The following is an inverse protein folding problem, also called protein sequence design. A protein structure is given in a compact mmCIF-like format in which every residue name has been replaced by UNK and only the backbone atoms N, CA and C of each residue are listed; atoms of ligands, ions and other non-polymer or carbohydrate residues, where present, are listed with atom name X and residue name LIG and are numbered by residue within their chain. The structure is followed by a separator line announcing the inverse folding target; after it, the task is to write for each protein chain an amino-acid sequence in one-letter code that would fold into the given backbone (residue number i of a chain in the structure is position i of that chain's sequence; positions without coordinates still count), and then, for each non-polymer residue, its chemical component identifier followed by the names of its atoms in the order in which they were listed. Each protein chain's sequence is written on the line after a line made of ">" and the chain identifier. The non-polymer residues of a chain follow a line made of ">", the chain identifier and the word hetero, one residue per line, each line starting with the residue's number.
data_IF_870546378757
#
_entry.id   IF_870546378757
#
_cell.length_a   1.000
_cell.length_b   1.000
_cell.length_c   1.000
_cell.angle_alpha   90.00
_cell.angle_beta   90.00
_cell.angle_gamma   90.00
#
_symmetry.space_group_name_H-M   'P 1'
#
loop_
_entity.id
_entity.type
_entity.pdbx_description
1 polymer ?
#
# COMPACT_ATOMS: atom_id res chain seq x y z
N UNK A 1 -18.12 10.21 24.93
CA UNK A 1 -17.24 10.27 23.94
C UNK A 1 -17.85 9.36 22.81
N UNK A 2 -17.87 10.13 21.72
CA UNK A 2 -18.49 8.87 20.34
C UNK A 2 -17.44 8.21 19.93
N UNK A 3 -17.39 6.92 19.80
CA UNK A 3 -15.96 6.14 19.68
C UNK A 3 -15.41 6.35 17.86
N UNK A 4 -14.37 7.17 17.92
CA UNK A 4 -13.41 7.13 16.60
C UNK A 4 -13.42 6.72 15.47
N UNK A 5 -13.55 5.50 16.13
CA UNK A 5 -12.97 4.24 15.11
C UNK A 5 -14.25 4.02 13.91
N UNK A 6 -15.61 4.30 13.61
CA UNK A 6 -16.52 4.52 12.86
C UNK A 6 -16.11 5.57 10.99
N UNK A 7 -14.47 6.21 11.94
CA UNK A 7 -13.48 6.90 10.81
C UNK A 7 -12.24 6.22 10.53
N UNK A 8 -12.42 4.92 10.97
CA UNK A 8 -10.70 4.27 11.03
C UNK A 8 -10.16 3.14 10.24
N UNK A 9 -11.46 3.62 8.60
CA UNK A 9 -10.68 3.31 7.41
C UNK A 9 -9.89 3.81 6.36
N UNK A 10 -8.58 4.13 7.99
CA UNK A 10 -7.55 4.72 6.73
C UNK A 10 -7.17 4.48 5.67
N UNK A 11 -6.83 5.41 4.58
CA UNK A 11 -6.72 5.11 3.31
C UNK A 11 -5.16 3.82 3.70
N UNK A 12 -5.33 2.95 2.40
CA UNK A 12 -4.12 2.00 2.61
C UNK A 12 -2.78 2.69 2.62
N UNK A 13 -1.55 2.38 2.57
CA UNK A 13 -0.58 3.39 2.50
C UNK A 13 0.38 2.65 1.15
N UNK A 14 0.93 3.12 0.52
CA UNK A 14 1.41 2.52 -0.92
C UNK A 14 3.09 2.03 0.28
N UNK A 15 3.84 1.02 -0.24
CA UNK A 15 5.04 0.44 -0.12
C UNK A 15 6.07 1.25 -0.50
N UNK A 16 6.79 1.47 0.31
CA UNK A 16 8.40 2.44 0.62
C UNK A 16 9.09 1.62 -0.52
N UNK A 17 9.48 2.32 -1.84
CA UNK A 17 9.63 2.04 -2.96
C UNK A 17 11.25 1.51 -2.43
N UNK A 18 12.23 0.15 -2.76
CA UNK A 18 13.18 -0.51 -2.23
C UNK A 18 14.53 0.55 -2.95
N UNK A 19 15.77 0.73 -2.13
CA UNK A 19 16.36 1.28 -2.46
C UNK A 19 17.21 0.82 -3.68
N UNK A 20 18.13 1.08 -4.38
CA UNK A 20 19.20 0.87 -5.29
C UNK A 20 20.77 -0.10 -5.11
N UNK A 21 20.59 0.06 -3.82
CA UNK A 21 21.76 -0.48 -2.89
C UNK A 21 20.76 -1.89 -2.02
N UNK A 22 19.34 -1.91 -1.70
CA UNK A 22 19.16 -3.10 -1.20
C UNK A 22 18.79 -4.24 -2.04
N UNK A 23 19.37 -4.40 -3.33
CA UNK A 23 19.21 -5.70 -4.39
C UNK A 23 20.95 -6.10 -3.87
N UNK A 24 20.94 -6.90 -3.31
CA UNK A 24 22.03 -7.68 -3.43
C UNK A 24 22.08 -8.44 -4.70
N UNK A 25 23.16 -7.53 -5.87
CA UNK A 25 23.41 -7.76 -6.86
C UNK A 25 24.54 -9.21 -6.87
N UNK A 26 24.79 -9.56 -5.41
CA UNK A 26 25.61 -10.57 -5.45
C UNK A 26 24.98 -12.20 -5.38
N UNK A 27 23.62 -12.08 -5.58
CA UNK A 27 23.35 -13.58 -5.06
C UNK A 27 21.82 -13.72 -4.52
N UNK A 28 20.99 -13.35 -3.87
CA UNK A 28 20.08 -13.02 -2.92
C UNK A 28 19.00 -13.66 -4.21
N UNK A 29 18.43 -14.71 -3.51
CA UNK A 29 17.89 -15.76 -4.35
C UNK A 29 16.28 -15.11 -4.63
N UNK A 30 16.10 -13.99 -3.62
CA UNK A 30 14.84 -13.02 -3.48
C UNK A 30 15.06 -11.64 -3.98
N UNK A 31 14.17 -10.99 -5.27
CA UNK A 31 14.73 -9.51 -5.58
C UNK A 31 13.78 -9.11 -4.94
N UNK A 32 14.32 -7.93 -4.63
CA UNK A 32 13.58 -6.91 -3.66
C UNK A 32 12.43 -6.20 -4.73
N UNK A 33 12.55 -6.23 -5.52
CA UNK A 33 12.07 -5.05 -6.85
C UNK A 33 10.60 -6.29 -6.70
N UNK A 34 10.77 -7.48 -6.91
CA UNK A 34 9.80 -8.56 -6.68
C UNK A 34 9.01 -8.71 -6.01
N UNK A 35 9.70 -8.50 -4.53
CA UNK A 35 8.54 -8.55 -3.72
C UNK A 35 8.00 -7.02 -3.57
N UNK A 36 8.74 -6.38 -3.53
CA UNK A 36 7.95 -4.71 -3.85
C UNK A 36 6.53 -4.82 -4.72
N UNK A 37 7.02 -5.44 -5.96
CA UNK A 37 6.00 -4.90 -7.17
C UNK A 37 4.80 -6.13 -6.10
N UNK A 38 4.90 -7.43 -5.52
CA UNK A 38 3.85 -8.45 -4.95
C UNK A 38 3.36 -7.71 -3.56
N UNK A 39 3.95 -6.71 -3.00
CA UNK A 39 3.10 -5.65 -1.87
C UNK A 39 2.37 -4.82 -2.56
N UNK A 40 2.87 -4.13 -4.07
CA UNK A 40 2.72 -3.15 -4.51
C UNK A 40 1.49 -3.28 -4.87
N UNK A 41 0.85 -4.65 -5.91
CA UNK A 41 -0.26 -5.07 -6.34
C UNK A 41 -1.22 -5.44 -5.00
N UNK A 42 -0.82 -5.91 -3.73
CA UNK A 42 -1.87 -5.86 -2.68
C UNK A 42 -2.14 -4.50 -2.39
N UNK A 43 -1.45 -3.47 -2.26
CA UNK A 43 -1.88 -2.64 -2.13
C UNK A 43 -2.73 -1.94 -2.92
N UNK A 44 -3.00 -1.81 -4.11
CA UNK A 44 -3.42 -1.56 -5.07
C UNK A 44 -4.78 -1.80 -4.99
N UNK A 45 -4.99 -3.60 -4.95
CA UNK A 45 -6.17 -4.12 -4.38
C UNK A 45 -6.85 -3.60 -3.04
N UNK A 46 -6.30 -3.70 -2.35
CA UNK A 46 -6.76 -2.69 -1.00
C UNK A 46 -7.07 -1.26 -1.07
N UNK A 47 -6.40 -0.75 -2.00
CA UNK A 47 -6.51 0.39 -2.43
C UNK A 47 -8.39 1.01 -2.98
N UNK A 48 -8.42 -0.02 -4.55
CA UNK A 48 -9.15 -0.29 -5.21
C UNK A 48 -10.79 -0.45 -4.00
N UNK A 49 -10.95 -1.07 -2.88
CA UNK A 49 -11.31 -1.56 -2.19
C UNK A 49 -11.72 -0.58 -1.31
N UNK A 50 -11.09 -0.32 -0.91
CA UNK A 50 -11.13 1.18 -0.11
C UNK A 50 -12.04 2.71 -0.85
N UNK A 51 -11.15 2.85 -1.97
CA UNK A 51 -12.33 3.65 -2.88
C UNK A 51 -13.71 3.90 -3.06
N UNK A 52 -13.92 2.37 -3.12
CA UNK A 52 -15.63 2.09 -3.31
C UNK A 52 -16.02 2.20 -1.98
N UNK A 53 -15.70 1.79 -1.16
CA UNK A 53 -16.25 2.27 0.60
C UNK A 53 -15.95 3.55 0.61
N UNK A 54 -15.13 4.54 0.49
CA UNK A 54 -15.17 5.95 0.35
C UNK A 54 -14.97 7.03 -1.08
N UNK A 55 -16.54 6.76 -1.31
CA UNK A 55 -16.45 7.63 -2.22
C UNK A 55 -16.16 9.42 -1.85
N UNK A 56 -16.98 9.52 -0.87
CA UNK A 56 -16.45 10.98 0.02
C UNK A 56 -14.96 11.53 -0.06
N UNK A 57 -14.38 10.23 0.42
CA UNK A 57 -13.05 10.59 0.54
C UNK A 57 -12.04 10.91 -1.30
N UNK A 58 -12.72 10.79 -2.23
CA UNK A 58 -11.90 10.69 -3.60
C UNK A 58 -12.82 12.24 -4.15
N UNK A 59 -13.97 12.83 -3.69
CA UNK A 59 -14.57 13.87 -4.03
C UNK A 59 -14.20 14.92 -3.33
N UNK A 60 -13.95 14.69 -2.46
CA UNK A 60 -13.29 16.02 -1.50
C UNK A 60 -11.18 16.11 -1.41
N UNK A 61 -11.38 16.08 -2.90
CA UNK A 61 -9.48 16.49 -2.91
C UNK A 61 -9.49 17.44 -5.05
#
# INVERSE_FOLDING_TARGET
>A
MPDSSAHADPRPQPPSPPAPGDCCDSGCPLCVHDVYHDELARYLHALAQWRLRHPEAVADG
#
